data_IF_511606785349
#
_entry.id   IF_511606785349
#
_cell.length_a   1.000
_cell.length_b   1.000
_cell.length_c   1.000
_cell.angle_alpha   90.00
_cell.angle_beta   90.00
_cell.angle_gamma   90.00
#
_symmetry.space_group_name_H-M   'P 1'
#
loop_
_entity.id
_entity.type
_entity.pdbx_description
1 polymer ?
#
# COMPACT_ATOMS: atom_id res chain seq x y z
N UNK A 1 20.18 -14.65 4.18
CA UNK A 1 19.21 -15.27 4.89
C UNK A 1 17.66 -14.40 4.46
N UNK A 2 16.75 -14.98 4.11
CA UNK A 2 15.22 -14.50 3.42
C UNK A 2 14.32 -15.03 4.28
N UNK A 3 13.34 -13.81 4.77
CA UNK A 3 12.49 -13.81 5.15
C UNK A 3 11.20 -13.74 5.24
N UNK A 4 10.03 -13.74 5.39
CA UNK A 4 8.85 -13.54 5.20
C UNK A 4 8.50 -12.95 6.57
N UNK A 5 7.33 -11.82 6.33
CA UNK A 5 6.82 -11.12 7.43
C UNK A 5 5.25 -11.04 7.10
N UNK A 6 4.32 -11.84 7.89
CA UNK A 6 3.07 -11.67 7.24
C UNK A 6 2.70 -9.96 9.07
N UNK A 7 2.19 -9.18 8.36
CA UNK A 7 2.22 -8.19 9.30
C UNK A 7 0.27 -7.70 9.53
N UNK A 8 -0.63 -7.90 10.52
CA UNK A 8 -1.69 -7.53 10.77
C UNK A 8 -1.75 -5.86 11.28
N UNK A 9 -2.26 -5.04 10.32
CA UNK A 9 -2.47 -3.48 10.43
C UNK A 9 -3.88 -3.25 10.55
N UNK A 10 -3.72 -1.89 11.60
CA UNK A 10 -4.80 -0.97 11.69
C UNK A 10 -4.70 0.21 11.87
N UNK A 11 -5.74 0.85 10.71
CA UNK A 11 -5.72 2.34 10.51
C UNK A 11 -6.01 3.10 11.68
N UNK A 12 -4.93 3.72 12.06
CA UNK A 12 -5.21 5.08 12.91
C UNK A 12 -5.91 6.01 12.54
N UNK A 13 -5.76 6.44 10.78
CA UNK A 13 -6.81 7.58 10.60
C UNK A 13 -7.05 7.06 9.23
N UNK A 14 -8.50 7.74 8.30
CA UNK A 14 -8.98 6.99 7.34
C UNK A 14 -8.07 7.06 6.10
N UNK A 15 -8.40 5.72 5.38
CA UNK A 15 -7.80 5.92 3.94
C UNK A 15 -8.14 5.90 2.50
N UNK A 16 -7.64 6.34 1.41
CA UNK A 16 -8.34 6.97 0.29
C UNK A 16 -7.57 6.27 -0.47
N UNK A 17 -8.16 5.80 -1.82
CA UNK A 17 -7.71 5.43 -3.11
C UNK A 17 -8.07 6.82 -3.79
N UNK A 18 -6.74 6.42 -5.02
CA UNK A 18 -7.08 7.31 -6.40
C UNK A 18 -6.90 6.53 -7.42
N UNK A 19 -7.27 5.71 -7.26
CA UNK A 19 -6.82 4.37 -9.10
C UNK A 19 -7.43 5.44 -10.22
N UNK A 20 -6.37 5.59 -11.22
CA UNK A 20 -6.82 6.17 -12.20
C UNK A 20 -7.74 5.43 -13.53
N UNK A 21 -8.94 5.86 -13.87
CA UNK A 21 -9.60 4.91 -15.05
C UNK A 21 -10.31 5.95 -15.96
N UNK A 22 -10.01 5.63 -16.81
CA UNK A 22 -10.50 5.95 -18.18
C UNK A 22 -12.49 5.49 -18.88
N UNK A 23 -13.26 5.46 -18.09
CA UNK A 23 -14.49 5.15 -18.40
C UNK A 23 -14.94 6.05 -19.20
N UNK A 24 -15.98 5.76 -20.33
CA UNK A 24 -16.33 7.31 -21.49
C UNK A 24 -17.52 7.76 -20.46
N UNK A 25 -16.92 9.22 -21.45
CA UNK A 25 -18.79 9.69 -20.73
C UNK A 25 -19.42 9.03 -21.64
N UNK A 26 -20.87 9.35 -21.52
CA UNK A 26 -22.12 9.01 -22.20
C UNK A 26 -22.39 10.37 -22.27
N UNK A 27 -23.09 10.06 -23.94
CA UNK A 27 -23.95 11.13 -25.09
C UNK A 27 -24.37 12.17 -24.05
N UNK A 28 -23.72 13.57 -24.14
CA UNK A 28 -24.33 14.60 -22.93
C UNK A 28 -24.69 14.31 -21.77
N UNK A 29 -23.70 13.56 -21.14
CA UNK A 29 -23.61 13.44 -20.15
C UNK A 29 -22.44 14.62 -19.06
N UNK A 30 -23.11 15.89 -18.24
CA UNK A 30 -22.42 16.54 -17.79
C UNK A 30 -21.49 15.80 -16.57
N UNK A 31 -20.77 16.71 -16.05
CA UNK A 31 -19.18 16.50 -15.11
C UNK A 31 -19.64 16.34 -13.96
N UNK A 32 -20.74 16.61 -13.46
CA UNK A 32 -20.93 15.71 -12.02
C UNK A 32 -21.68 14.77 -12.14
N UNK A 33 -22.33 14.40 -13.21
CA UNK A 33 -23.01 13.35 -13.55
C UNK A 33 -21.85 11.73 -13.63
N UNK A 34 -21.20 12.53 -14.48
CA UNK A 34 -20.03 11.61 -14.97
C UNK A 34 -19.20 11.31 -13.54
N UNK A 35 -19.02 12.17 -12.70
CA UNK A 35 -18.47 11.91 -11.23
C UNK A 35 -19.25 10.77 -10.36
N UNK A 36 -20.72 11.57 -10.42
CA UNK A 36 -21.33 10.73 -9.76
C UNK A 36 -21.82 9.09 -10.10
N UNK A 37 -21.49 9.22 -11.58
CA UNK A 37 -21.39 7.48 -11.99
C UNK A 37 -20.31 6.99 -11.55
N UNK A 38 -19.09 7.23 -11.60
CA UNK A 38 -17.58 6.41 -12.14
C UNK A 38 -16.93 6.72 -10.88
N UNK A 39 -16.93 7.90 -9.80
CA UNK A 39 -15.86 7.69 -8.63
C UNK A 39 -15.91 6.51 -8.12
N UNK A 40 -16.50 5.67 -8.08
CA UNK A 40 -16.69 4.30 -7.50
C UNK A 40 -14.78 3.35 -8.40
N UNK A 41 -14.95 3.73 -9.51
CA UNK A 41 -13.87 3.02 -10.47
C UNK A 41 -12.42 4.10 -10.09
N UNK A 42 -12.60 4.69 -9.02
CA UNK A 42 -11.53 5.20 -8.49
C UNK A 42 -10.73 4.38 -7.40
N UNK A 43 -11.32 3.09 -6.69
CA UNK A 43 -10.77 2.11 -6.32
C UNK A 43 -9.68 1.17 -6.98
N UNK A 44 -9.03 0.32 -5.94
CA UNK A 44 -8.22 -0.89 -7.08
C UNK A 44 -9.17 -1.85 -6.05
N UNK A 45 -9.16 -2.95 -7.22
CA UNK A 45 -9.94 -4.55 -6.61
C UNK A 45 -9.55 -5.28 -7.65
N UNK A 46 -9.75 -6.31 -6.57
CA UNK A 46 -9.30 -8.01 -7.30
C UNK A 46 -10.60 -8.45 -8.39
N UNK A 47 -10.00 -9.44 -9.18
CA UNK A 47 -11.23 -10.15 -10.01
C UNK A 47 -12.42 -10.79 -9.19
N UNK A 48 -12.43 -10.79 -7.75
CA UNK A 48 -13.77 -11.33 -6.98
C UNK A 48 -14.42 -9.72 -6.74
N UNK A 49 -13.55 -8.78 -6.93
CA UNK A 49 -14.71 -7.19 -6.77
C UNK A 49 -14.45 -6.56 -5.58
N UNK A 50 -13.69 -7.41 -4.66
CA UNK A 50 -13.20 -7.29 -3.35
C UNK A 50 -11.98 -5.87 -3.43
N UNK A 51 -12.42 -4.74 -2.73
CA UNK A 51 -11.22 -3.81 -2.91
C UNK A 51 -9.98 -4.43 -1.52
N UNK A 52 -8.62 -3.84 -2.72
CA UNK A 52 -7.74 -4.10 -1.97
C UNK A 52 -7.22 -2.90 -2.42
N UNK A 53 -5.69 -2.80 -1.22
CA UNK A 53 -4.86 -1.91 -0.99
C UNK A 53 -3.56 -2.22 -2.30
N UNK A 54 -3.11 -1.20 -2.97
CA UNK A 54 -1.89 -1.47 -3.77
C UNK A 54 -0.55 -1.70 -2.78
N UNK A 55 0.17 -3.25 -2.96
CA UNK A 55 1.08 -3.29 -2.15
C UNK A 55 2.41 -2.51 -2.57
N UNK A 56 2.60 -1.93 -3.86
CA UNK A 56 3.56 -0.67 -4.15
C UNK A 56 3.48 0.14 -2.92
N UNK A 57 1.84 0.87 -2.64
CA UNK A 57 1.87 1.92 -1.54
C UNK A 57 2.89 1.14 -0.03
N UNK A 58 2.26 -0.20 0.31
CA UNK A 58 3.24 -0.16 1.38
C UNK A 58 5.06 -0.78 1.37
N UNK A 59 5.21 -0.67 0.64
CA UNK A 59 6.61 -1.18 -0.15
C UNK A 59 7.36 0.02 -0.23
N UNK A 60 6.87 1.32 -0.61
CA UNK A 60 7.24 2.86 -0.48
C UNK A 60 6.94 2.93 0.26
N UNK A 61 6.00 3.04 1.35
CA UNK A 61 6.06 3.61 2.83
C UNK A 61 6.92 3.18 3.65
N UNK A 62 7.45 1.61 3.73
CA UNK A 62 8.37 1.62 4.54
C UNK A 62 9.82 1.84 4.54
N UNK A 63 10.13 2.11 2.95
CA UNK A 63 11.22 2.50 2.57
C UNK A 63 11.25 3.50 2.63
N UNK A 64 10.47 4.35 2.30
CA UNK A 64 10.63 6.08 2.82
C UNK A 64 10.63 6.30 4.29
N UNK A 65 10.41 6.06 5.04
CA UNK A 65 10.52 5.50 6.19
C UNK A 65 12.10 5.12 6.56
N UNK A 66 12.33 4.52 6.13
CA UNK A 66 14.03 4.09 6.38
C UNK A 66 14.76 5.39 5.81
N UNK A 67 14.35 5.55 4.98
CA UNK A 67 14.81 6.69 4.40
C UNK A 67 15.19 8.20 5.18
N UNK A 68 13.54 8.71 5.63
CA UNK A 68 13.34 9.56 6.75
C UNK A 68 14.29 9.33 7.57
N UNK A 69 14.32 8.24 8.23
CA UNK A 69 14.63 8.19 10.16
C UNK A 69 16.44 8.03 9.83
N UNK A 70 17.06 7.92 8.35
CA UNK A 70 18.34 7.91 8.09
C UNK A 70 19.42 6.77 8.83
N UNK A 71 18.64 6.10 9.40
CA UNK A 71 19.23 4.67 10.53
C UNK A 71 20.13 4.48 9.99
N UNK A 72 21.23 4.47 10.82
CA UNK A 72 22.92 3.86 10.38
C UNK A 72 22.61 2.26 10.92
N UNK A 73 23.48 1.89 9.97
CA UNK A 73 24.00 0.15 10.00
C UNK A 73 25.40 0.39 10.82
N UNK A 74 24.87 -0.26 11.84
CA UNK A 74 25.54 -0.69 13.04
C UNK A 74 26.88 -1.39 12.28
N UNK A 75 28.10 -0.62 12.53
CA UNK A 75 29.97 -1.22 11.94
C UNK A 75 29.94 -0.66 10.68
N UNK A 76 28.59 -0.44 9.83
CA UNK A 76 29.11 0.22 8.55
C UNK A 76 29.34 2.04 7.75
N UNK A 77 30.08 2.69 9.37
CA UNK A 77 30.21 4.09 9.52
C UNK A 77 28.96 4.46 9.29
N UNK A 78 28.52 5.51 8.62
CA UNK A 78 27.37 6.58 7.47
C UNK A 78 26.56 5.99 7.14
N UNK A 79 26.62 4.50 6.72
CA UNK A 79 26.08 4.02 5.63
C UNK A 79 24.47 3.99 6.30
N UNK A 80 23.35 4.05 5.96
CA UNK A 80 21.90 3.99 6.13
C UNK A 80 21.40 2.61 5.86
N UNK A 81 20.33 2.57 6.43
CA UNK A 81 19.09 1.01 5.90
C UNK A 81 18.60 1.64 4.70
N UNK A 82 18.54 2.68 3.99
CA UNK A 82 17.58 3.18 3.26
C UNK A 82 17.89 2.46 1.51
N UNK A 83 18.90 1.91 1.44
CA UNK A 83 18.93 1.16 0.26
C UNK A 83 18.76 -0.09 0.40
N UNK A 84 19.21 -0.95 1.71
CA UNK A 84 18.28 -2.29 1.51
C UNK A 84 17.11 -2.26 1.95
N UNK A 85 16.34 -1.11 2.38
CA UNK A 85 14.47 -1.51 2.10
C UNK A 85 13.68 -0.76 0.83
N UNK A 86 14.67 -0.40 -0.41
CA UNK A 86 14.52 -0.11 -1.77
C UNK A 86 14.36 -0.81 -2.30
N UNK A 87 15.74 -2.00 -2.34
CA UNK A 87 15.60 -3.61 -2.91
C UNK A 87 15.76 -4.40 -2.40
N UNK A 88 15.90 -4.89 -1.01
CA UNK A 88 15.55 -5.96 -0.42
C UNK A 88 14.34 -6.17 0.52
N UNK A 89 13.21 -5.51 0.20
CA UNK A 89 11.52 -5.79 0.33
C UNK A 89 10.65 -6.21 -0.97
N UNK A 90 10.07 -6.78 -0.98
CA UNK A 90 8.59 -6.78 -1.62
C UNK A 90 7.79 -7.08 -0.56
N UNK A 91 6.51 -6.69 -1.60
CA UNK A 91 5.16 -7.08 -1.04
C UNK A 91 4.77 -7.69 -1.55
N UNK A 92 4.24 -9.08 -1.44
CA UNK A 92 3.68 -10.44 -2.06
C UNK A 92 2.37 -10.30 -2.69
N UNK A 93 1.87 -9.06 -2.21
CA UNK A 93 -0.31 -9.55 -3.25
C UNK A 93 -0.37 -7.88 -2.66
N UNK A 94 -1.77 -7.62 -3.25
CA UNK A 94 -2.70 -6.45 -2.96
C UNK A 94 -3.28 -6.59 -1.84
N UNK A 95 -3.15 -6.25 -0.57
CA UNK A 95 -3.97 -7.29 0.22
C UNK A 95 -5.17 -5.90 0.39
N UNK A 96 -6.37 -7.29 0.86
CA UNK A 96 -7.62 -6.85 1.36
C UNK A 96 -7.75 -5.56 2.23
N UNK A 97 -8.90 -5.09 1.83
CA UNK A 97 -9.69 -4.23 3.13
C UNK A 97 -10.61 -4.72 4.04
N UNK A 98 -10.73 -4.61 5.40
CA UNK A 98 -11.61 -5.05 5.80
C UNK A 98 -12.26 -3.81 6.57
N UNK A 99 -13.56 -3.44 6.07
CA UNK A 99 -14.05 -2.79 7.43
C UNK A 99 -15.00 -3.27 8.88
N UNK A 100 -15.05 -2.37 10.05
CA UNK A 100 -15.91 -3.10 10.75
C UNK A 100 -17.64 -2.82 10.42
N UNK A 101 -18.08 -3.54 10.87
CA UNK A 101 -19.58 -3.78 10.24
C UNK A 101 -20.34 -5.30 11.59
N UNK A 102 -20.74 -4.56 12.43
CA UNK A 102 -20.84 -4.72 13.78
C UNK A 102 -19.61 -4.89 14.83
N UNK A 103 -20.12 -6.49 15.43
CA UNK A 103 -18.94 -6.82 16.42
C UNK A 103 -17.85 -7.72 15.36
N UNK A 104 -17.95 -7.58 13.61
CA UNK A 104 -16.88 -8.17 13.11
C UNK A 104 -16.54 -7.11 12.60
N UNK A 105 -15.24 -7.84 11.16
CA UNK A 105 -14.52 -7.09 10.16
C UNK A 105 -15.23 -7.61 9.26
N UNK A 106 -15.54 -7.42 7.80
CA UNK A 106 -16.05 -7.68 6.77
C UNK A 106 -15.00 -6.99 5.54
N UNK A 107 -14.29 -8.11 4.47
CA UNK A 107 -14.00 -7.45 3.36
C UNK A 107 -14.97 -6.29 2.47
N UNK A 108 -14.82 -5.68 2.20
CA UNK A 108 -15.46 -4.52 0.81
C UNK A 108 -15.96 -4.53 -0.82
N UNK A 109 -16.81 -5.04 -1.07
CA UNK A 109 -17.10 -5.11 -2.54
C UNK A 109 -17.11 -3.94 -3.15
N UNK A 110 -16.70 -3.26 -3.71
CA UNK A 110 -16.69 -2.11 -4.81
C UNK A 110 -17.94 -1.16 -4.90
N UNK A 111 -19.52 -1.83 -4.97
CA UNK A 111 -20.81 -1.83 -5.01
C UNK A 111 -20.75 -1.03 -3.88
N UNK A 112 -20.32 -1.49 -2.35
CA UNK A 112 -19.94 -1.33 -1.09
C UNK A 112 -19.68 -0.08 -0.56
N UNK A 113 -18.25 0.53 -1.62
CA UNK A 113 -17.49 1.59 -0.58
C UNK A 113 -17.92 2.87 -0.17
N UNK A 114 -17.39 3.12 0.97
CA UNK A 114 -17.85 4.31 0.99
C UNK A 114 -17.12 6.18 0.27
N UNK A 115 -18.26 7.04 0.57
CA UNK A 115 -17.57 8.02 -0.15
C UNK A 115 -17.66 9.16 0.60
N UNK A 116 -16.52 10.08 0.06
CA UNK A 116 -16.42 11.61 0.66
C UNK A 116 -16.67 12.35 -0.71
N UNK A 117 -17.39 13.54 -0.18
CA UNK A 117 -17.59 14.45 -1.47
C UNK A 117 -16.55 15.62 -0.56
N UNK A 118 -15.54 15.93 -2.04
CA UNK A 118 -14.98 17.10 -1.32
C UNK A 118 -14.68 18.51 -2.61
N UNK A 119 -14.86 19.28 -2.60
CA UNK A 119 -14.54 20.59 -2.88
C UNK A 119 -12.95 20.63 -3.06
N UNK A 120 -12.52 20.52 -4.58
CA UNK A 120 -11.42 20.46 -5.00
C UNK A 120 -11.09 21.10 -5.74
N UNK A 121 -9.08 21.91 -5.92
CA UNK A 121 -9.12 22.68 -7.35
C UNK A 121 -9.00 21.87 -8.53
N UNK A 122 -9.93 22.38 -9.63
CA UNK A 122 -10.24 21.64 -10.63
C UNK A 122 -9.13 21.09 -11.45
N UNK A 123 -8.02 22.27 -11.34
CA UNK A 123 -6.76 22.09 -11.99
C UNK A 123 -5.52 21.70 -11.40
N UNK A 124 -6.01 20.51 -10.55
CA UNK A 124 -4.71 20.37 -9.05
C UNK A 124 -3.73 21.26 -8.27
N UNK A 125 -3.89 22.80 -8.70
CA UNK A 125 -3.32 23.40 -8.22
C UNK A 125 -3.61 24.50 -6.97
N UNK A 126 -2.72 23.84 -5.75
CA UNK A 126 -3.11 24.20 -4.17
C UNK A 126 -3.35 25.57 -4.41
N UNK A 127 -4.36 26.09 -3.42
CA UNK A 127 -5.03 27.63 -3.49
C UNK A 127 -5.11 28.34 -4.60
N UNK A 128 -6.04 27.53 -5.64
CA UNK A 128 -6.43 27.66 -6.93
C UNK A 128 -7.86 28.06 -6.76
N UNK A 129 -8.54 29.32 -7.22
CA UNK A 129 -9.89 29.65 -7.26
C UNK A 129 -10.91 28.98 -7.60
N UNK A 130 -10.45 27.91 -8.94
CA UNK A 130 -11.03 27.16 -9.24
C UNK A 130 -11.58 26.15 -9.27
N UNK A 131 -12.60 25.92 -8.37
CA UNK A 131 -13.64 24.55 -7.54
C UNK A 131 -13.96 23.33 -9.07
N UNK A 132 -13.71 22.59 -8.24
CA UNK A 132 -14.94 21.08 -8.57
C UNK A 132 -15.73 20.24 -7.39
N UNK A 133 -16.51 20.34 -7.21
CA UNK A 133 -16.81 18.56 -6.53
C UNK A 133 -16.42 17.42 -6.81
N UNK A 134 -15.62 16.54 -6.05
CA UNK A 134 -15.39 15.23 -6.17
C UNK A 134 -15.87 14.53 -5.43
N UNK A 135 -15.42 13.22 -5.58
CA UNK A 135 -16.28 12.20 -4.75
C UNK A 135 -14.77 11.15 -4.65
N UNK A 136 -14.77 11.23 -3.13
CA UNK A 136 -12.98 9.91 -3.44
C UNK A 136 -13.77 8.39 -2.72
N UNK A 137 -13.04 7.48 -2.89
CA UNK A 137 -13.77 6.66 -1.85
C UNK A 137 -12.57 6.96 -0.78
N UNK A 138 -13.19 6.83 0.63
CA UNK A 138 -12.67 7.32 2.09
C UNK A 138 -13.04 5.77 2.80
N UNK A 139 -12.14 5.05 3.40
CA UNK A 139 -12.29 4.25 3.87
C UNK A 139 -12.14 4.59 5.33
N UNK A 140 -13.08 4.55 6.51
CA UNK A 140 -13.06 5.32 7.80
C UNK A 140 -12.18 4.98 8.77
N UNK A 141 -11.61 5.54 9.51
CA UNK A 141 -10.50 4.98 10.77
C UNK A 141 -11.35 3.42 10.89
N UNK A 142 -9.78 2.78 11.65
CA UNK A 142 -10.24 1.18 12.01
C UNK A 142 -10.35 0.55 10.79
N UNK A 143 -9.76 1.05 9.67
CA UNK A 143 -9.74 -0.38 8.56
C UNK A 143 -8.85 -1.07 8.99
N UNK A 144 -8.76 -2.65 8.38
CA UNK A 144 -7.72 -3.81 8.79
C UNK A 144 -7.52 -4.29 7.78
N UNK A 145 -5.87 -4.36 7.09
CA UNK A 145 -5.27 -5.18 6.06
C UNK A 145 -4.02 -5.92 6.97
N UNK A 146 -4.23 -7.60 5.91
CA UNK A 146 -2.55 -8.17 6.30
C UNK A 146 -1.92 -8.04 5.11
N UNK A 147 -0.48 -7.51 5.42
CA UNK A 147 0.45 -7.40 4.38
C UNK A 147 1.38 -8.34 4.72
N UNK A 148 1.58 -9.13 3.72
CA UNK A 148 2.54 -10.11 3.21
C UNK A 148 3.95 -9.72 2.70
N UNK A 149 4.90 -9.52 3.32
CA UNK A 149 6.31 -8.91 2.99
C UNK A 149 7.28 -9.90 2.82
N UNK A 150 8.31 -10.05 1.58
CA UNK A 150 9.18 -10.80 1.48
C UNK A 150 10.84 -10.30 1.83
N UNK A 151 11.33 -10.21 2.54
CA UNK A 151 12.23 -9.55 3.10
C UNK A 151 13.66 -10.68 2.77
N UNK A 152 14.39 -10.04 1.66
CA UNK A 152 15.56 -10.38 0.85
C UNK A 152 17.02 -10.31 1.15
N UNK A 153 16.89 -9.41 1.97
CA UNK A 153 18.51 -8.69 2.45
C UNK A 153 18.37 -8.50 4.09
N UNK A 154 19.74 -9.53 4.63
CA UNK A 154 20.09 -10.28 5.54
C UNK A 154 20.55 -8.98 7.05
N UNK A 155 20.63 -7.56 5.86
CA UNK A 155 20.75 -6.82 6.93
C UNK A 155 20.02 -6.34 7.62
N UNK A 156 19.18 -6.40 7.25
CA UNK A 156 17.41 -5.86 7.86
C UNK A 156 16.51 -7.16 8.49
N UNK A 157 17.67 -6.85 10.28
CA UNK A 157 16.65 -7.65 11.30
C UNK A 157 15.15 -7.62 11.10
N UNK A 158 14.41 -8.64 12.02
CA UNK A 158 13.52 -8.32 12.47
C UNK A 158 13.22 -7.40 13.31
N UNK A 159 13.97 -6.64 14.18
CA UNK A 159 13.42 -5.79 15.31
C UNK A 159 13.57 -4.41 14.23
N UNK A 160 14.75 -4.03 13.31
CA UNK A 160 15.01 -3.43 12.36
C UNK A 160 13.79 -2.95 11.42
N UNK A 161 13.07 -4.31 11.05
CA UNK A 161 12.43 -4.11 9.98
C UNK A 161 10.75 -3.52 11.12
N UNK A 162 10.64 -4.04 11.81
CA UNK A 162 9.30 -3.76 12.89
C UNK A 162 9.80 -2.02 13.36
N UNK A 163 10.23 -1.74 13.81
CA UNK A 163 11.13 -0.51 14.32
C UNK A 163 10.31 0.97 12.65
N UNK A 164 11.28 -0.17 11.98
CA UNK A 164 10.93 1.01 10.48
C UNK A 164 9.44 0.96 9.97
N UNK A 165 8.71 -0.48 10.51
CA UNK A 165 7.22 -0.02 9.81
C UNK A 165 6.41 0.65 10.20
N UNK A 166 7.15 0.24 11.92
CA UNK A 166 5.70 1.46 12.95
C UNK A 166 6.13 2.97 12.43
N UNK A 167 7.24 3.55 12.36
CA UNK A 167 7.90 4.63 11.85
C UNK A 167 6.92 5.10 10.36
N UNK A 168 6.77 4.02 9.28
CA UNK A 168 6.11 3.97 7.97
C UNK A 168 4.58 4.23 8.61
N UNK A 169 3.76 3.89 9.60
CA UNK A 169 2.45 3.87 9.76
C UNK A 169 2.57 4.99 10.24
N UNK A 170 3.51 5.94 11.22
CA UNK A 170 3.22 7.05 11.91
C UNK A 170 3.49 8.49 11.24
N UNK A 171 4.54 8.31 9.94
CA UNK A 171 4.80 9.58 10.06
C UNK A 171 4.94 10.02 8.23
N UNK A 172 4.72 8.31 7.41
CA UNK A 172 4.38 8.25 6.03
C UNK A 172 3.34 8.00 5.45
N UNK A 173 2.80 7.22 6.28
CA UNK A 173 1.23 6.50 5.69
C UNK A 173 1.19 5.92 4.14
N UNK A 174 0.14 5.50 3.89
CA UNK A 174 -0.39 4.96 2.24
C UNK A 174 -1.49 5.16 1.79
N UNK A 175 -1.59 5.30 0.66
CA UNK A 175 -2.78 5.93 -0.20
C UNK A 175 -2.81 6.98 -0.79
N UNK A 176 -3.63 7.99 -1.33
CA UNK A 176 -4.04 9.28 -1.48
C UNK A 176 -4.03 10.41 -0.18
N UNK A 177 -3.39 11.76 -0.05
CA UNK A 177 -3.49 12.24 0.75
C UNK A 177 -2.56 12.09 2.22
N UNK A 178 -2.22 11.03 1.32
CA UNK A 178 -1.19 10.65 2.98
C UNK A 178 -0.52 11.69 4.17
N UNK A 179 -0.03 11.64 5.50
CA UNK A 179 0.61 11.97 5.87
C UNK A 179 1.68 12.71 5.44
N UNK A 180 2.57 12.13 4.79
CA UNK A 180 3.97 12.60 4.24
C UNK A 180 3.95 13.58 3.22
N UNK A 181 2.59 13.43 2.41
CA UNK A 181 2.06 14.47 0.99
C UNK A 181 1.34 15.69 2.01
N UNK A 182 1.28 16.38 3.26
CA UNK A 182 0.70 17.22 3.82
C UNK A 182 -0.33 16.86 3.87
N UNK A 183 -1.00 15.21 3.97
CA UNK A 183 -2.95 15.21 4.27
C UNK A 183 -2.50 14.84 5.23
N UNK A 184 -3.89 13.99 5.87
CA UNK A 184 -4.20 13.68 7.27
C UNK A 184 -4.37 12.35 7.42
N UNK A 185 -4.56 11.61 6.20
CA UNK A 185 -5.04 9.90 5.86
C UNK A 185 -3.86 9.18 5.53
N UNK A 186 -4.30 8.05 5.50
CA UNK A 186 -3.34 6.47 5.31
C UNK A 186 -2.49 6.31 6.42
N UNK A 187 -2.74 6.96 7.78
CA UNK A 187 -1.80 6.37 8.56
C UNK A 187 -2.16 5.27 9.64
N UNK A 188 -0.79 4.12 9.81
CA UNK A 188 -1.64 3.10 10.49
C UNK A 188 -0.90 2.32 11.82
N UNK A 189 -1.30 1.52 12.11
CA UNK A 189 -0.36 0.89 13.65
C UNK A 189 -0.24 -0.67 12.83
N UNK A 190 0.48 -1.07 13.41
CA UNK A 190 1.43 -3.06 13.43
C UNK A 190 0.23 -3.32 14.68
N UNK A 191 -0.43 -4.51 14.59
CA UNK A 191 -1.59 -4.77 15.39
C UNK A 191 -0.52 -6.24 16.04
N UNK A 192 -0.06 -6.66 14.82
CA UNK A 192 0.78 -8.25 14.87
C UNK A 192 1.75 -8.20 14.26
N UNK A 193 2.62 -9.27 13.79
CA UNK A 193 3.52 -9.84 12.99
C UNK A 193 4.05 -11.12 13.22
N UNK A 194 4.04 -12.30 12.01
CA UNK A 194 5.03 -13.24 12.27
C UNK A 194 6.00 -12.70 11.37
N UNK A 195 7.03 -13.47 11.73
CA UNK A 195 8.00 -13.14 11.21
C UNK A 195 8.78 -14.38 10.85
N UNK A 196 9.11 -15.00 9.67
CA UNK A 196 9.75 -16.55 9.12
C UNK A 196 10.28 -16.40 8.31
N UNK A 197 11.69 -17.50 8.87
CA UNK A 197 12.73 -17.59 7.55
C UNK A 197 11.99 -18.11 6.34
N UNK A 198 12.59 -17.90 5.44
CA UNK A 198 11.85 -18.59 4.00
C UNK A 198 12.62 -18.95 3.18
N UNK A 199 12.52 -20.39 2.70
CA UNK A 199 13.85 -21.04 2.56
C UNK A 199 12.82 -21.45 0.49
N UNK A 200 13.61 -20.79 -0.05
CA UNK A 200 13.07 -21.00 -1.60
C UNK A 200 14.07 -22.67 -1.83
N UNK A 201 12.38 -23.64 -2.71
CA UNK A 201 13.24 -24.69 -2.53
C UNK A 201 13.38 -24.35 -4.41
N UNK A 202 14.81 -25.40 -3.80
CA UNK A 202 15.49 -24.96 -5.63
C UNK A 202 15.49 -25.93 -6.38
N UNK A 203 14.09 -27.05 -5.89
CA UNK A 203 14.00 -28.31 -6.41
C UNK A 203 13.61 -28.52 -8.08
N UNK A 204 12.99 -26.62 -8.11
CA UNK A 204 12.00 -26.68 -9.68
C UNK A 204 13.40 -26.14 -10.77
N UNK A 205 14.36 -25.64 -10.77
CA UNK A 205 14.82 -24.67 -11.38
C UNK A 205 15.83 -25.86 -12.53
N UNK A 206 15.17 -25.52 -13.86
CA UNK A 206 15.47 -26.08 -14.87
C UNK A 206 16.65 -25.17 -15.77
N UNK A 207 17.42 -24.89 -16.35
CA UNK A 207 18.25 -24.19 -16.32
C UNK A 207 18.33 -24.90 -18.16
N UNK A 208 17.98 -24.47 -18.92
CA UNK A 208 17.97 -24.75 -20.15
C UNK A 208 19.02 -23.61 -21.37
N UNK A 209 19.71 -23.79 -21.75
CA UNK A 209 20.79 -23.19 -22.51
C UNK A 209 20.72 -23.81 -24.23
N UNK A 210 20.48 -22.90 -25.10
CA UNK A 210 20.20 -23.43 -26.14
C UNK A 210 18.96 -24.68 -26.79
N UNK A 211 18.20 -24.43 -25.74
CA UNK A 211 17.46 -25.45 -26.01
C UNK A 211 17.44 -27.35 -25.07
N UNK A 212 18.71 -27.27 -24.51
CA UNK A 212 19.28 -28.71 -23.78
C UNK A 212 18.76 -27.78 -22.33
N UNK A 213 17.94 -29.12 -21.39
CA UNK A 213 18.09 -28.59 -19.79
C UNK A 213 19.21 -29.02 -19.91
N UNK A 214 20.16 -28.32 -18.58
CA UNK A 214 21.89 -28.10 -18.00
C UNK A 214 21.10 -28.56 -16.33
N UNK A 215 21.76 -29.18 -15.94
CA UNK A 215 22.01 -29.47 -14.19
C UNK A 215 22.27 -28.13 -13.93
N UNK A 216 21.72 -27.32 -12.73
CA UNK A 216 21.67 -26.49 -11.95
C UNK A 216 22.54 -27.35 -10.76
N UNK A 217 23.82 -26.64 -11.03
CA UNK A 217 25.05 -27.19 -9.58
C UNK A 217 24.57 -26.34 -8.43
#
# INVERSE_FOLDING_TARGET
MTYTAKVDLIGVSPYTQSFQHNTPKLPKELADAYEERTWRNKVHRNDEGLVVMPAMGFKNAIAEAAKYLSIQIPGKGKSTYTKHFESGILVQEDPIIYLRDGNDYKPIHVDNVPRMAMNVPSDGVSGSGKRVQKFFPVFAMGWKATVNYLVMDDVISHEVFLDTLVQAGQLIGIGSFRVRNKGTFGRFRVAGMEWNEYEAKKDNIRLVINGKEVKVA
#
